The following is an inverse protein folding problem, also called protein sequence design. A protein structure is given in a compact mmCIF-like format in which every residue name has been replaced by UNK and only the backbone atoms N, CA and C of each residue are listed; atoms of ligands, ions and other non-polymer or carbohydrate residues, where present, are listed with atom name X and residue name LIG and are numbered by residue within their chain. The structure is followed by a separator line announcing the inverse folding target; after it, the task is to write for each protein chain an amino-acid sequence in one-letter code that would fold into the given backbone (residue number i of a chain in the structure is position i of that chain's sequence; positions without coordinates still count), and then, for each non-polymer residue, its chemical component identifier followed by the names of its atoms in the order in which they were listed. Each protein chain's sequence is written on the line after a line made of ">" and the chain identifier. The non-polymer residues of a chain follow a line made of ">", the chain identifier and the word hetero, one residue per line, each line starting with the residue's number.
data_IF_667730311418
#
_entry.id   IF_667730311418
#
_cell.length_a   1.000
_cell.length_b   1.000
_cell.length_c   1.000
_cell.angle_alpha   90.00
_cell.angle_beta   90.00
_cell.angle_gamma   90.00
#
_symmetry.space_group_name_H-M   'P 1'
#
loop_
_entity.id
_entity.type
_entity.pdbx_description
1 polymer ?
#
# COMPACT_ATOMS: atom_id res chain seq x y z
N UNK A 1 -26.91 -13.49 -3.38
CA UNK A 1 -25.53 -13.67 -3.66
C UNK A 1 -24.82 -12.69 -4.19
N UNK A 2 -24.51 -11.58 -3.37
CA UNK A 2 -24.45 -10.19 -4.84
C UNK A 2 -22.89 -10.32 -4.91
N UNK A 3 -22.47 -10.54 -6.23
CA UNK A 3 -21.14 -10.85 -7.02
C UNK A 3 -20.55 -9.60 -6.39
N UNK A 4 -19.53 -10.00 -6.16
CA UNK A 4 -17.84 -8.74 -5.94
C UNK A 4 -17.43 -8.14 -7.05
N UNK A 5 -17.53 -7.13 -7.50
CA UNK A 5 -17.46 -6.20 -8.20
C UNK A 5 -15.68 -6.42 -8.45
N UNK A 6 -15.48 -7.29 -9.34
CA UNK A 6 -13.90 -6.76 -10.07
C UNK A 6 -14.17 -5.37 -11.01
N UNK A 7 -13.25 -4.46 -11.25
CA UNK A 7 -13.03 -3.97 -12.31
C UNK A 7 -11.94 -2.67 -12.29
N UNK A 8 -11.17 -2.65 -12.46
CA UNK A 8 -10.58 -1.24 -12.71
C UNK A 8 -9.24 -1.03 -13.58
N UNK A 9 -9.40 -1.48 -15.17
CA UNK A 9 -8.25 -1.86 -15.75
C UNK A 9 -7.63 -0.36 -16.44
N UNK A 10 -6.06 -0.67 -16.59
CA UNK A 10 -4.81 0.22 -17.73
C UNK A 10 -6.02 1.75 -18.19
N UNK A 11 -5.35 2.63 -18.28
CA UNK A 11 -4.88 3.40 -19.53
C UNK A 11 -3.64 4.56 -19.77
N UNK A 12 -2.77 3.88 -20.39
CA UNK A 12 -1.51 4.37 -20.59
C UNK A 12 -2.24 5.94 -21.99
N UNK A 13 -1.48 7.04 -21.65
CA UNK A 13 -1.45 8.00 -23.01
C UNK A 13 -0.32 9.15 -22.62
N UNK A 14 -0.22 9.43 -23.65
CA UNK A 14 1.02 9.86 -24.42
C UNK A 14 1.06 11.57 -23.74
N UNK A 15 2.58 12.14 -23.51
CA UNK A 15 3.01 13.52 -24.10
C UNK A 15 2.41 14.52 -24.83
N UNK A 16 2.65 16.30 -24.54
CA UNK A 16 2.98 17.09 -24.63
C UNK A 16 3.50 17.83 -24.00
N UNK A 17 4.47 19.13 -25.11
CA UNK A 17 5.49 19.43 -24.23
C UNK A 17 5.25 21.11 -23.96
N UNK A 18 5.74 22.09 -23.40
CA UNK A 18 6.30 23.13 -22.95
C UNK A 18 5.21 24.41 -23.09
N UNK A 19 5.60 25.50 -22.52
CA UNK A 19 6.84 26.40 -21.99
C UNK A 19 6.96 26.84 -20.87
N UNK A 20 8.58 27.07 -20.97
CA UNK A 20 8.95 27.53 -19.77
C UNK A 20 8.37 29.56 -19.48
N UNK A 21 8.28 30.19 -18.55
CA UNK A 21 8.53 31.05 -17.71
C UNK A 21 9.27 31.48 -16.76
N UNK A 22 10.12 32.25 -17.10
CA UNK A 22 11.24 32.83 -15.70
C UNK A 22 10.57 33.68 -15.08
N UNK A 23 10.89 33.94 -13.42
CA UNK A 23 10.86 35.14 -12.44
C UNK A 23 12.02 35.26 -11.97
N UNK A 24 12.25 36.23 -11.82
CA UNK A 24 13.97 36.48 -11.04
C UNK A 24 13.50 37.45 -9.91
N UNK A 25 13.99 37.44 -9.01
CA UNK A 25 13.80 38.30 -8.01
C UNK A 25 14.23 37.89 -6.90
N UNK A 26 14.89 38.62 -5.52
CA UNK A 26 16.33 39.45 -5.53
C UNK A 26 17.30 39.05 -5.16
N UNK A 27 18.42 39.17 -4.70
CA UNK A 27 19.78 39.21 -3.67
C UNK A 27 19.13 40.51 -2.40
N UNK A 28 19.67 40.17 -1.49
CA UNK A 28 20.85 39.95 -0.63
C UNK A 28 20.54 39.71 1.19
N UNK A 29 21.22 40.09 1.80
CA UNK A 29 22.66 39.75 2.50
C UNK A 29 23.50 39.01 2.64
N UNK A 30 24.97 38.97 2.82
CA UNK A 30 25.94 37.86 3.41
C UNK A 30 25.74 38.14 5.39
N UNK A 31 26.22 36.85 5.51
CA UNK A 31 27.11 36.11 6.76
C UNK A 31 26.82 35.84 8.18
N UNK A 32 26.85 35.36 8.65
CA UNK A 32 27.48 35.04 9.93
C UNK A 32 27.48 33.81 10.45
N UNK A 33 28.60 33.47 10.69
CA UNK A 33 29.62 31.51 10.48
C UNK A 33 29.54 31.53 12.29
N UNK A 34 29.54 30.84 12.29
CA UNK A 34 29.70 30.00 13.58
C UNK A 34 30.72 28.67 13.38
N UNK A 35 31.65 28.97 13.69
CA UNK A 35 33.31 28.00 14.01
C UNK A 35 33.04 26.55 13.76
N UNK A 36 34.12 25.96 13.12
CA UNK A 36 34.05 24.49 12.31
C UNK A 36 34.66 23.54 13.93
N UNK A 37 33.61 22.73 13.66
CA UNK A 37 34.48 21.14 14.75
C UNK A 37 34.42 20.29 13.18
N UNK A 38 35.56 20.04 13.33
CA UNK A 38 36.15 18.88 12.68
C UNK A 38 36.05 17.64 13.46
N UNK A 39 36.42 16.31 12.62
CA UNK A 39 35.44 15.04 12.31
C UNK A 39 35.58 14.52 13.12
N UNK A 40 34.45 13.52 13.57
CA UNK A 40 34.78 11.75 13.77
C UNK A 40 33.60 11.19 13.78
N UNK A 41 33.98 10.68 12.31
CA UNK A 41 33.55 9.48 12.01
C UNK A 41 33.53 9.29 10.50
N UNK A 42 34.21 8.52 9.43
CA UNK A 42 34.26 8.10 8.00
C UNK A 42 32.56 6.99 8.25
N UNK A 43 31.66 7.94 8.04
CA UNK A 43 30.47 7.37 8.21
C UNK A 43 31.03 5.90 6.91
N UNK A 44 30.67 4.71 7.47
CA UNK A 44 30.79 3.20 6.03
C UNK A 44 29.80 3.66 5.00
N UNK A 45 30.69 3.77 3.56
CA UNK A 45 30.53 4.17 2.62
C UNK A 45 28.87 3.59 2.16
N UNK A 46 28.12 3.87 2.46
CA UNK A 46 27.20 3.89 2.06
C UNK A 46 26.97 2.58 0.79
N UNK A 47 26.46 1.70 1.18
CA UNK A 47 26.70 0.44 -0.26
C UNK A 47 25.96 0.83 -1.20
N UNK A 48 26.98 1.30 -1.97
CA UNK A 48 26.47 1.52 -3.42
C UNK A 48 25.71 0.34 -3.62
N UNK A 49 23.92 0.96 -4.59
CA UNK A 49 22.79 0.12 -4.56
C UNK A 49 23.25 -0.70 -5.70
N UNK A 50 22.82 -2.00 -5.56
CA UNK A 50 23.63 -3.15 -6.51
C UNK A 50 23.29 -2.69 -7.89
N UNK A 51 24.98 -2.47 -8.81
CA UNK A 51 24.23 -2.41 -10.30
C UNK A 51 23.71 -3.26 -10.95
N UNK A 52 22.98 -2.46 -11.83
CA UNK A 52 21.85 -3.60 -13.11
C UNK A 52 22.50 -4.27 -13.69
N UNK A 53 22.22 -5.59 -13.48
CA UNK A 53 22.82 -6.95 -14.11
C UNK A 53 21.73 -7.52 -15.31
N UNK A 54 22.20 -7.34 -16.89
CA UNK A 54 21.01 -7.50 -17.74
C UNK A 54 20.99 -9.14 -17.24
N UNK A 55 19.65 -9.27 -17.43
CA UNK A 55 18.94 -10.65 -17.38
C UNK A 55 19.63 -11.50 -18.52
N UNK A 56 19.92 -12.88 -18.29
CA UNK A 56 20.39 -13.89 -19.18
C UNK A 56 18.82 -14.24 -19.62
N UNK A 57 19.34 -14.77 -21.23
CA UNK A 57 18.30 -15.32 -22.07
C UNK A 57 17.36 -16.34 -21.61
N UNK A 58 17.31 -16.89 -20.58
CA UNK A 58 16.64 -17.76 -20.02
C UNK A 58 15.96 -17.35 -18.62
N UNK A 59 16.72 -16.50 -18.04
CA UNK A 59 16.04 -15.30 -17.16
C UNK A 59 14.81 -14.36 -18.36
N UNK A 60 15.03 -13.80 -19.09
CA UNK A 60 13.71 -13.29 -20.33
C UNK A 60 13.21 -14.30 -20.17
N UNK A 61 13.17 -15.45 -20.91
CA UNK A 61 11.93 -16.31 -20.95
C UNK A 61 11.60 -16.54 -19.64
N UNK A 62 12.06 -16.82 -18.65
CA UNK A 62 11.38 -17.06 -17.75
C UNK A 62 10.01 -15.85 -17.38
N UNK A 63 10.68 -14.97 -17.45
CA UNK A 63 9.89 -13.30 -17.19
C UNK A 63 8.64 -13.28 -18.12
N UNK A 64 9.14 -13.64 -19.23
CA UNK A 64 7.99 -13.50 -20.11
C UNK A 64 6.53 -14.94 -19.71
N UNK A 65 7.58 -16.14 -19.37
CA UNK A 65 6.64 -17.04 -19.33
C UNK A 65 5.54 -16.64 -18.03
N UNK A 66 6.67 -16.24 -16.49
CA UNK A 66 5.74 -15.34 -15.69
C UNK A 66 4.48 -13.87 -16.11
N UNK A 67 4.85 -13.38 -17.02
CA UNK A 67 3.64 -12.58 -17.63
C UNK A 67 2.63 -13.14 -17.82
N UNK A 68 2.75 -14.45 -18.08
CA UNK A 68 1.76 -15.34 -19.23
C UNK A 68 1.08 -15.91 -18.06
N UNK A 69 1.60 -16.42 -16.63
CA UNK A 69 1.03 -16.98 -15.75
C UNK A 69 0.65 -16.02 -15.15
N UNK A 70 0.71 -14.98 -14.56
CA UNK A 70 0.23 -14.19 -14.28
C UNK A 70 -0.85 -13.40 -14.60
N UNK A 71 -1.28 -13.10 -16.20
CA UNK A 71 -2.69 -12.83 -16.60
C UNK A 71 -3.39 -14.21 -16.78
N UNK A 72 -2.96 -15.37 -16.71
CA UNK A 72 -3.68 -16.38 -16.76
C UNK A 72 -4.17 -16.83 -14.72
N UNK A 73 -3.57 -16.17 -14.60
CA UNK A 73 -3.91 -16.11 -12.94
C UNK A 73 -5.12 -15.65 -12.28
N UNK A 74 -4.66 -14.05 -13.08
CA UNK A 74 -6.16 -12.71 -12.88
C UNK A 74 -7.31 -13.47 -13.19
N UNK A 75 -6.71 -13.95 -14.41
CA UNK A 75 -7.94 -14.57 -15.36
C UNK A 75 -9.16 -15.36 -14.72
N UNK A 76 -8.34 -16.16 -13.98
CA UNK A 76 -8.72 -17.64 -13.13
C UNK A 76 -9.13 -16.37 -12.00
N UNK A 77 -8.29 -15.49 -11.57
CA UNK A 77 -9.16 -14.71 -9.83
C UNK A 77 -10.29 -14.15 -10.75
N UNK A 78 -10.96 -13.58 -11.96
CA UNK A 78 -11.87 -12.99 -11.99
C UNK A 78 -13.30 -14.31 -12.37
N UNK A 79 -12.99 -15.43 -12.24
CA UNK A 79 -14.02 -16.68 -12.91
C UNK A 79 -14.49 -16.90 -10.90
N UNK A 80 -13.62 -16.21 -10.59
CA UNK A 80 -13.85 -16.67 -8.61
C UNK A 80 -12.87 -18.09 -8.50
N UNK A 81 -12.37 -18.84 -9.92
CA UNK A 81 -11.13 -19.89 -9.37
C UNK A 81 -10.03 -19.10 -8.77
N UNK A 82 -9.81 -19.20 -7.25
CA UNK A 82 -9.06 -18.43 -6.25
C UNK A 82 -7.61 -19.49 -6.02
N UNK A 83 -8.03 -20.90 -6.57
CA UNK A 83 -6.66 -22.11 -6.18
C UNK A 83 -6.30 -22.07 -7.38
N UNK A 84 -6.38 -22.13 -8.92
CA UNK A 84 -5.85 -22.10 -10.36
C UNK A 84 -5.20 -20.89 -10.37
N UNK A 85 -5.71 -19.54 -9.89
CA UNK A 85 -5.15 -18.36 -9.86
C UNK A 85 -3.83 -18.47 -8.61
N UNK A 86 -4.03 -18.66 -7.54
CA UNK A 86 -3.05 -18.91 -6.61
C UNK A 86 -1.46 -19.73 -7.58
N UNK A 87 -2.16 -20.77 -8.28
CA UNK A 87 -1.00 -22.03 -8.37
C UNK A 87 -0.45 -21.19 -9.81
N UNK A 88 -0.90 -20.17 -10.47
CA UNK A 88 -0.32 -19.25 -11.78
C UNK A 88 0.78 -18.12 -10.91
N UNK A 89 -0.24 -17.14 -9.61
CA UNK A 89 0.85 -16.38 -9.62
C UNK A 89 1.93 -17.10 -8.46
N UNK A 90 2.12 -17.75 -7.81
CA UNK A 90 3.42 -18.65 -7.00
C UNK A 90 4.10 -19.04 -8.23
N UNK A 91 3.85 -19.77 -9.51
CA UNK A 91 4.62 -19.96 -10.54
C UNK A 91 5.20 -19.13 -11.35
N UNK A 92 4.88 -17.79 -11.65
CA UNK A 92 5.14 -16.29 -11.62
C UNK A 92 5.79 -15.72 -10.89
N UNK A 93 5.54 -15.39 -9.86
CA UNK A 93 6.27 -15.18 -8.67
C UNK A 93 7.93 -14.44 -8.57
N UNK A 94 8.47 -16.01 -8.84
CA UNK A 94 9.74 -16.36 -9.16
C UNK A 94 11.09 -15.83 -10.00
N UNK A 95 10.52 -16.04 -11.12
CA UNK A 95 10.50 -15.04 -12.12
C UNK A 95 10.77 -13.09 -12.22
N UNK A 96 9.68 -12.65 -11.71
CA UNK A 96 9.41 -11.66 -11.12
C UNK A 96 10.50 -10.81 -10.53
N UNK A 97 10.84 -11.66 -9.63
CA UNK A 97 11.93 -11.36 -8.29
C UNK A 97 12.99 -11.39 -8.54
N UNK A 98 13.35 -12.35 -9.39
CA UNK A 98 14.68 -12.33 -10.31
C UNK A 98 15.05 -10.99 -11.49
N UNK A 99 13.64 -10.71 -11.63
CA UNK A 99 14.17 -9.21 -12.72
C UNK A 99 14.41 -8.18 -11.83
N UNK A 100 13.54 -8.30 -10.56
CA UNK A 100 13.69 -6.85 -9.48
C UNK A 100 14.94 -6.75 -9.14
N UNK A 101 15.30 -8.24 -8.88
CA UNK A 101 17.33 -8.20 -8.31
C UNK A 101 18.02 -7.93 -8.91
N UNK A 102 18.03 -8.67 -10.31
CA UNK A 102 18.50 -7.51 -11.49
C UNK A 102 18.52 -6.40 -11.65
N UNK A 103 17.70 -5.88 -11.62
CA UNK A 103 17.19 -4.42 -11.72
C UNK A 103 16.66 -3.63 -10.94
N UNK A 104 16.88 -3.16 -9.85
CA UNK A 104 15.98 -2.36 -8.54
C UNK A 104 16.14 -1.06 -8.91
N UNK A 105 16.27 -0.51 -9.74
CA UNK A 105 16.17 0.72 -10.19
C UNK A 105 14.83 0.45 -11.46
N UNK A 106 14.40 -0.56 -12.01
CA UNK A 106 13.19 -0.64 -12.98
C UNK A 106 11.83 -0.70 -11.92
N UNK A 107 11.42 0.43 -12.15
CA UNK A 107 10.35 0.61 -11.20
C UNK A 107 9.22 -0.36 -12.08
N UNK A 108 9.34 -0.24 -12.94
CA UNK A 108 8.29 -1.39 -13.69
C UNK A 108 8.15 -2.71 -13.59
N UNK A 109 9.90 -3.48 -13.02
CA UNK A 109 9.71 -4.74 -12.61
C UNK A 109 9.15 -4.35 -10.99
N UNK A 110 9.41 -3.76 -10.40
CA UNK A 110 9.31 -3.35 -8.83
C UNK A 110 7.68 -3.16 -8.59
N UNK A 111 7.36 -3.02 -9.48
CA UNK A 111 5.67 -2.59 -9.71
C UNK A 111 4.74 -4.47 -9.89
N UNK A 112 5.56 -4.72 -10.81
CA UNK A 112 5.02 -5.94 -11.11
C UNK A 112 5.02 -7.17 -10.05
N UNK A 113 5.85 -6.88 -9.35
CA UNK A 113 6.33 -7.76 -8.07
C UNK A 113 5.60 -7.25 -6.59
N UNK A 114 5.02 -5.88 -7.27
CA UNK A 114 4.11 -5.52 -5.57
C UNK A 114 3.02 -6.03 -6.06
N UNK A 115 2.14 -5.96 -7.36
CA UNK A 115 0.87 -6.35 -7.45
C UNK A 115 0.81 -8.25 -7.61
N UNK A 116 1.87 -9.25 -8.28
CA UNK A 116 1.88 -10.35 -8.16
C UNK A 116 1.49 -10.97 -6.60
N UNK A 117 2.42 -9.97 -5.90
CA UNK A 117 2.08 -10.51 -4.39
C UNK A 117 1.12 -10.25 -3.93
N UNK A 118 0.30 -9.11 -4.32
CA UNK A 118 -1.25 -8.69 -3.57
C UNK A 118 -2.16 -9.68 -4.61
N UNK A 119 -1.95 -9.93 -5.65
CA UNK A 119 -2.69 -10.36 -6.67
C UNK A 119 -3.07 -12.38 -5.61
N UNK A 120 -2.03 -12.40 -5.19
CA UNK A 120 -1.75 -14.24 -4.85
C UNK A 120 -2.47 -13.52 -3.65
N UNK A 121 -2.28 -12.84 -2.78
CA UNK A 121 -2.66 -12.36 -1.21
C UNK A 121 -4.12 -12.25 -1.07
N UNK A 122 -4.51 -11.72 -1.87
CA UNK A 122 -5.91 -11.36 -2.13
C UNK A 122 -6.65 -13.20 -2.98
N UNK A 123 -5.88 -13.77 -3.72
CA UNK A 123 -6.43 -15.14 -3.89
C UNK A 123 -6.51 -16.15 -2.57
N UNK A 124 -5.47 -15.99 -2.10
CA UNK A 124 -5.78 -16.54 -0.92
C UNK A 124 -6.50 -15.77 0.12
N UNK A 125 -7.11 -15.14 0.42
CA UNK A 125 -7.81 -14.41 1.46
C UNK A 125 -9.05 -14.76 1.30
N UNK A 126 -9.41 -15.14 0.02
CA UNK A 126 -10.62 -15.51 -0.83
C UNK A 126 -10.92 -16.98 -0.53
N UNK A 127 -9.71 -17.53 -0.42
CA UNK A 127 -9.71 -19.05 0.03
C UNK A 127 -9.93 -19.10 1.69
N UNK A 128 -9.97 -18.31 2.54
CA UNK A 128 -9.58 -18.43 3.66
C UNK A 128 -8.57 -18.47 4.11
N UNK A 129 -7.27 -18.40 3.92
CA UNK A 129 -5.72 -18.79 4.36
C UNK A 129 -4.86 -17.08 4.34
N UNK A 130 -5.15 -16.71 5.73
CA UNK A 130 -5.27 -15.82 5.98
C UNK A 130 -3.89 -15.42 6.67
N UNK A 131 -3.45 -16.45 6.92
CA UNK A 131 -1.81 -16.82 7.15
C UNK A 131 -0.55 -16.78 6.08
N UNK A 132 -0.97 -17.20 5.15
CA UNK A 132 -0.37 -17.09 3.77
C UNK A 132 -0.81 -15.43 3.03
N UNK A 133 -2.01 -14.93 2.96
CA UNK A 133 -2.20 -13.77 3.17
C UNK A 133 -0.86 -12.47 3.89
N UNK A 134 -1.48 -12.60 4.74
CA UNK A 134 -0.31 -12.18 5.85
C UNK A 134 0.93 -12.11 5.27
N UNK A 135 1.71 -13.37 5.09
CA UNK A 135 2.79 -13.45 4.66
C UNK A 135 3.34 -12.60 3.54
N UNK A 136 2.33 -12.55 2.31
CA UNK A 136 2.84 -12.00 1.23
C UNK A 136 2.52 -10.60 1.64
N UNK A 137 1.55 -10.02 2.53
CA UNK A 137 1.51 -8.75 2.33
C UNK A 137 2.65 -7.65 2.88
N UNK A 138 3.30 -8.90 4.03
CA UNK A 138 4.99 -8.61 4.31
C UNK A 138 5.91 -8.61 3.31
N UNK A 139 6.15 -9.36 2.20
CA UNK A 139 6.75 -9.23 1.62
C UNK A 139 6.74 -8.54 0.56
N UNK A 140 5.58 -8.15 0.45
CA UNK A 140 5.43 -6.71 -0.87
C UNK A 140 5.00 -5.47 0.11
N UNK A 141 5.43 -5.22 1.10
CA UNK A 141 5.49 -4.14 1.80
C UNK A 141 6.60 -3.29 1.32
N UNK A 142 7.68 -3.06 1.38
CA UNK A 142 8.73 -2.55 1.09
C UNK A 142 8.19 -2.18 -0.95
N UNK A 143 8.25 -3.20 -1.61
CA UNK A 143 8.02 -2.74 -2.79
C UNK A 143 6.84 -1.54 -3.25
N UNK A 144 5.59 -1.90 -2.18
CA UNK A 144 4.42 -1.12 -2.35
C UNK A 144 5.19 0.37 -1.46
N UNK A 145 5.56 0.60 -0.45
CA UNK A 145 6.40 1.95 0.23
C UNK A 145 6.95 2.71 -1.20
N UNK A 146 8.40 1.93 -1.87
CA UNK A 146 9.04 2.18 -2.69
C UNK A 146 7.99 3.47 -4.28
N UNK A 147 6.86 2.05 -4.18
CA UNK A 147 5.94 2.88 -5.48
C UNK A 147 5.57 3.96 -4.95
N UNK A 148 4.88 4.07 -3.27
CA UNK A 148 4.48 5.80 -3.49
C UNK A 148 5.10 6.44 -2.96
N UNK A 149 6.04 6.04 -2.64
CA UNK A 149 7.82 7.51 -2.68
C UNK A 149 8.05 7.59 -4.19
N UNK A 150 7.98 7.12 -5.04
CA UNK A 150 8.37 7.13 -6.59
C UNK A 150 7.34 8.11 -7.22
N UNK A 151 6.13 7.82 -6.71
CA UNK A 151 4.93 8.61 -7.54
C UNK A 151 3.89 8.98 -6.41
N UNK A 152 3.87 10.22 -5.70
CA UNK A 152 3.15 10.46 -4.78
C UNK A 152 2.10 11.04 -4.72
N UNK A 153 1.55 11.16 -6.13
CA UNK A 153 0.29 11.37 -6.81
C UNK A 153 -0.53 10.29 -6.93
N UNK A 154 -0.10 9.27 -7.02
CA UNK A 154 -1.03 8.02 -7.06
C UNK A 154 -1.71 7.13 -6.24
N UNK A 155 -3.27 8.25 -6.29
CA UNK A 155 -4.37 7.70 -4.60
C UNK A 155 -4.24 6.06 -5.00
N UNK A 156 -4.10 5.52 -6.11
CA UNK A 156 -4.21 3.83 -6.07
C UNK A 156 -3.39 3.10 -5.20
N UNK A 157 -2.00 3.37 -5.38
CA UNK A 157 -0.76 2.86 -4.66
C UNK A 157 -0.83 3.04 -3.47
N UNK A 158 -1.44 4.22 -3.38
CA UNK A 158 -1.31 4.82 -1.78
C UNK A 158 -2.22 4.41 -1.01
N UNK A 159 -3.85 4.05 -1.41
CA UNK A 159 -4.52 3.17 -0.67
C UNK A 159 -4.42 1.71 -0.51
N UNK A 160 -3.70 0.62 -2.19
CA UNK A 160 -3.17 -0.14 -1.86
C UNK A 160 -2.23 -0.51 -0.38
N UNK A 161 -1.37 0.68 -0.12
CA UNK A 161 -0.48 0.50 1.00
C UNK A 161 -1.13 0.51 2.10
N UNK A 162 -1.59 1.46 2.07
CA UNK A 162 -2.81 1.68 3.50
C UNK A 162 -3.30 0.46 3.73
N UNK A 163 -4.24 0.53 2.72
CA UNK A 163 -5.46 -1.45 2.95
C UNK A 163 -4.16 -2.11 3.51
N UNK A 164 -2.94 -2.82 3.09
CA UNK A 164 -2.03 -3.91 3.37
C UNK A 164 -1.45 -3.17 4.65
N UNK A 165 -1.03 -2.17 5.04
CA UNK A 165 -0.63 -1.70 6.44
C UNK A 165 -2.07 -2.24 7.73
N UNK A 166 -3.33 -1.33 7.29
CA UNK A 166 -4.00 -1.84 8.50
C UNK A 166 -4.23 -3.58 8.38
N UNK A 167 -4.39 -4.19 7.66
CA UNK A 167 -4.33 -5.98 7.67
C UNK A 167 -3.36 -6.30 8.53
N UNK A 168 -1.86 -5.60 8.13
CA UNK A 168 -0.98 -6.63 9.12
C UNK A 168 -1.62 -6.27 10.74
N UNK A 169 -1.50 -4.77 10.80
CA UNK A 169 -2.13 -3.83 12.26
C UNK A 169 -3.04 -4.46 12.92
N UNK A 170 -4.11 -5.28 12.28
CA UNK A 170 -5.48 -6.13 12.47
C UNK A 170 -4.86 -7.27 12.77
N UNK A 171 -4.02 -8.21 12.49
CA UNK A 171 -3.46 -9.45 12.76
C UNK A 171 -3.02 -9.03 14.03
N UNK A 172 -1.50 -7.83 14.30
CA UNK A 172 -0.65 -7.88 15.46
C UNK A 172 -1.86 -7.57 16.69
N UNK A 173 -2.85 -6.55 16.11
CA UNK A 173 -3.73 -5.98 16.97
C UNK A 173 -4.63 -7.66 17.55
N UNK A 174 -5.48 -8.10 17.10
CA UNK A 174 -5.80 -9.70 17.54
C UNK A 174 -4.62 -10.49 17.89
N UNK A 175 -3.68 -10.63 18.16
CA UNK A 175 -2.64 -11.22 18.84
C UNK A 175 -2.00 -10.84 20.25
N UNK A 176 -3.39 -9.31 20.35
CA UNK A 176 -2.81 -8.45 21.20
C UNK A 176 -1.71 -7.68 21.05
N UNK A 177 -0.58 -7.88 20.42
CA UNK A 177 0.85 -6.85 19.80
C UNK A 177 0.15 -5.47 19.48
N UNK A 178 -0.22 -4.59 20.59
CA UNK A 178 -0.43 -3.13 20.70
C UNK A 178 0.88 -2.41 20.28
N UNK A 179 2.09 -3.07 20.54
CA UNK A 179 3.30 -2.15 20.33
C UNK A 179 3.55 -2.13 18.81
N UNK A 180 3.50 -3.45 18.54
CA UNK A 180 3.87 -3.85 17.21
C UNK A 180 2.85 -3.31 15.81
N UNK A 181 1.29 -3.05 16.96
CA UNK A 181 0.63 -2.38 15.50
C UNK A 181 0.38 -1.02 15.19
N UNK A 182 0.67 -0.73 16.31
CA UNK A 182 0.68 0.85 16.05
C UNK A 182 1.51 1.90 15.36
N UNK A 183 2.53 0.98 14.91
CA UNK A 183 3.39 1.72 13.92
C UNK A 183 2.78 1.73 12.18
N UNK A 184 1.94 0.11 11.99
CA UNK A 184 1.35 -0.01 10.87
C UNK A 184 0.02 1.39 10.85
N UNK A 185 -0.54 1.53 11.76
CA UNK A 185 -1.69 2.08 11.59
C UNK A 185 -1.15 3.29 11.43
N UNK A 186 -0.53 4.05 12.28
CA UNK A 186 0.34 5.47 12.22
C UNK A 186 0.84 5.89 11.03
N UNK A 187 0.93 4.63 10.00
CA UNK A 187 1.09 5.20 8.70
C UNK A 187 0.25 4.33 7.74
N UNK A 188 -0.54 3.86 7.79
CA UNK A 188 -1.59 3.84 7.24
C UNK A 188 -2.58 5.34 7.09
N UNK A 189 -2.75 5.88 8.68
CA UNK A 189 -3.02 6.88 8.62
C UNK A 189 -3.07 8.18 7.98
N UNK A 190 -1.60 8.32 7.98
CA UNK A 190 -0.88 9.61 7.16
C UNK A 190 -1.07 9.44 6.04
N UNK A 191 -1.16 8.32 5.22
CA UNK A 191 -1.44 7.89 3.50
C UNK A 191 -2.96 8.23 3.42
N UNK A 192 -3.95 7.57 4.53
CA UNK A 192 -5.27 7.81 4.42
C UNK A 192 -6.12 9.31 4.16
N UNK A 193 -5.28 9.70 5.15
CA UNK A 193 -5.50 11.26 5.73
C UNK A 193 -5.01 11.88 4.50
N UNK A 194 -4.26 11.53 3.58
CA UNK A 194 -3.89 12.60 2.28
C UNK A 194 -5.19 12.05 0.99
N UNK A 195 -5.49 10.41 1.63
CA UNK A 195 -6.11 10.40 -0.28
C UNK A 195 -7.81 11.07 0.18
N UNK A 196 -7.75 11.25 1.60
CA UNK A 196 -9.18 12.13 1.83
C UNK A 196 -9.18 13.46 1.63
N UNK A 197 -8.01 14.50 2.04
CA UNK A 197 -7.61 15.66 1.52
C UNK A 197 -7.61 15.50 0.08
N UNK A 198 -7.27 14.61 -0.82
CA UNK A 198 -7.02 14.87 -2.46
C UNK A 198 -8.42 14.68 -2.72
N UNK A 199 -9.47 14.06 -1.79
CA UNK A 199 -10.71 13.49 -2.49
C UNK A 199 -11.57 13.24 -1.23
N UNK A 200 -12.50 14.34 -0.98
CA UNK A 200 -13.20 14.00 0.67
C UNK A 200 -14.54 13.36 0.21
N UNK A 201 -14.83 13.54 -1.17
CA UNK A 201 -16.09 13.01 -1.22
C UNK A 201 -16.14 10.98 -1.35
N UNK A 202 -15.00 11.12 -1.80
CA UNK A 202 -15.06 9.38 -2.00
C UNK A 202 -14.88 8.59 -0.53
N UNK A 203 -15.69 7.34 -0.88
CA UNK A 203 -16.18 6.86 0.47
C UNK A 203 -15.11 5.64 0.80
N UNK A 204 -14.39 5.28 -0.53
CA UNK A 204 -13.69 4.43 -0.08
C UNK A 204 -12.46 5.05 0.37
N UNK A 205 -12.10 6.21 0.32
CA UNK A 205 -10.54 7.05 0.86
C UNK A 205 -11.54 6.96 2.62
N UNK A 206 -12.92 7.39 2.94
CA UNK A 206 -13.17 7.95 3.61
C UNK A 206 -13.10 6.17 4.83
N UNK A 207 -13.27 5.58 4.05
CA UNK A 207 -13.68 3.63 4.79
C UNK A 207 -11.99 3.13 5.13
N UNK A 208 -11.00 3.51 4.37
CA UNK A 208 -9.96 3.65 4.66
C UNK A 208 -9.37 4.34 5.57
N UNK A 209 -9.87 5.71 6.01
CA UNK A 209 -9.40 6.19 7.02
C UNK A 209 -9.91 6.01 8.22
N UNK A 210 -11.66 5.77 8.32
CA UNK A 210 -11.91 5.05 9.29
C UNK A 210 -11.67 3.63 9.49
N UNK A 211 -10.98 2.77 8.88
CA UNK A 211 -10.37 2.11 9.37
C UNK A 211 -9.10 1.76 10.03
N UNK A 212 -8.07 2.46 9.36
CA UNK A 212 -6.75 2.90 10.07
C UNK A 212 -6.86 3.45 11.68
N UNK A 213 -8.40 4.66 11.98
CA UNK A 213 -8.45 5.28 12.84
C UNK A 213 -9.44 4.10 13.71
N UNK A 214 -10.02 3.27 13.53
CA UNK A 214 -10.63 2.36 14.45
C UNK A 214 -9.26 1.36 15.03
N UNK A 215 -9.00 0.64 14.22
CA UNK A 215 -7.51 0.62 14.52
C UNK A 215 -6.25 0.97 15.73
N UNK A 216 -6.02 2.17 14.84
CA UNK A 216 -5.06 3.37 15.55
C UNK A 216 -5.67 3.41 16.95
N UNK A 217 -6.90 3.70 17.46
CA UNK A 217 -7.64 3.86 18.61
C UNK A 217 -7.65 2.99 19.64
N UNK A 218 -7.19 1.45 19.04
CA UNK A 218 -7.22 0.37 20.10
C UNK A 218 -5.80 -0.42 20.24
N UNK A 219 -5.12 0.51 19.44
CA UNK A 219 -3.36 0.05 19.46
C UNK A 219 -2.96 0.85 20.27
N UNK A 220 -3.63 2.00 21.15
CA UNK A 220 -2.60 3.70 21.82
C UNK A 220 -3.77 3.90 22.88
N UNK A 221 -3.08 4.72 23.37
CA UNK A 221 -3.98 5.09 24.68
C UNK A 221 -4.40 6.72 24.00
N UNK A 222 -3.96 7.39 23.11
CA UNK A 222 -4.20 8.63 22.53
C UNK A 222 -5.70 8.70 22.55
N UNK A 223 -6.12 9.74 23.03
CA UNK A 223 -7.73 10.00 23.29
C UNK A 223 -8.32 10.94 22.17
N UNK A 224 -7.12 11.59 21.66
CA UNK A 224 -7.77 12.39 20.14
C UNK A 224 -8.13 11.64 19.30
N UNK A 225 -6.81 10.22 18.85
CA UNK A 225 -7.17 9.56 18.19
C UNK A 225 -8.62 8.28 18.58
N UNK A 226 -8.95 8.54 19.59
CA UNK A 226 -9.82 7.85 19.89
C UNK A 226 -11.40 8.16 19.89
N UNK A 227 -11.25 10.07 19.97
CA UNK A 227 -12.02 10.77 19.56
C UNK A 227 -12.66 10.80 18.35
N UNK A 228 -11.64 11.23 17.52
CA UNK A 228 -11.79 11.03 16.11
C UNK A 228 -12.26 9.56 15.51
N UNK A 229 -11.70 8.76 15.65
CA UNK A 229 -12.42 7.46 15.08
C UNK A 229 -14.31 7.54 15.62
N UNK A 230 -14.03 7.88 16.86
CA UNK A 230 -15.78 7.67 17.30
C UNK A 230 -16.56 8.64 16.55
N UNK A 231 -16.17 10.08 15.95
CA UNK A 231 -16.73 10.86 15.25
C UNK A 231 -16.74 10.63 14.43
N UNK A 232 -16.05 9.96 13.66
CA UNK A 232 -16.26 9.39 11.83
C UNK A 232 -16.87 8.57 11.82
N UNK A 233 -17.19 7.41 13.48
CA UNK A 233 -18.15 6.46 13.19
C UNK A 233 -19.24 7.04 13.10
N UNK A 234 -19.64 7.87 14.14
CA UNK A 234 -20.87 8.34 13.97
C UNK A 234 -21.71 9.27 13.49
N UNK A 235 -20.42 9.79 12.32
CA UNK A 235 -21.53 10.67 11.07
C UNK A 235 -21.15 9.93 9.78
N UNK A 236 -20.54 8.89 9.41
CA UNK A 236 -20.58 7.86 8.88
C UNK A 236 -21.64 6.69 8.73
N UNK A 237 -22.30 6.25 10.00
CA UNK A 237 -23.13 5.65 10.41
C UNK A 237 -23.98 6.24 10.18
N UNK A 238 -24.57 7.79 10.53
CA UNK A 238 -25.59 8.59 10.37
C UNK A 238 -25.84 8.41 8.80
N UNK A 239 -25.16 8.87 7.83
CA UNK A 239 -25.34 9.30 6.44
C UNK A 239 -25.00 7.87 5.49
N UNK A 240 -24.51 6.94 6.22
CA UNK A 240 -24.96 5.26 5.18
C UNK A 240 -23.62 5.04 4.86
N UNK A 241 -22.40 5.59 5.43
CA UNK A 241 -21.35 5.38 4.03
C UNK A 241 -20.58 4.37 4.05
N UNK A 242 -20.62 4.04 5.86
CA UNK A 242 -19.84 2.55 6.42
C UNK A 242 -20.16 1.48 5.62
N UNK A 243 -18.94 0.96 4.84
CA UNK A 243 -19.13 -0.23 4.55
C UNK A 243 -19.18 -1.26 5.20
N UNK A 244 -19.17 -2.61 4.89
CA UNK A 244 -19.51 -3.77 5.52
C UNK A 244 -18.47 -4.03 5.99
N UNK A 245 -17.30 -4.58 5.46
CA UNK A 245 -15.82 -4.14 6.92
C UNK A 245 -16.30 -4.06 8.30
N UNK A 246 -16.44 -2.05 7.98
CA UNK A 246 -16.01 -1.53 8.98
C UNK A 246 -17.06 -1.64 10.11
N UNK A 247 -18.48 -1.65 9.39
CA UNK A 247 -19.80 -1.48 10.42
C UNK A 247 -19.87 -1.77 11.64
N UNK A 248 -19.09 -3.39 11.70
CA UNK A 248 -19.63 -3.52 13.18
C UNK A 248 -18.69 -3.01 14.04
N UNK A 249 -17.26 -2.87 13.88
CA UNK A 249 -16.43 -1.95 14.60
C UNK A 249 -16.52 -0.68 14.65
N UNK A 250 -17.07 0.04 13.63
CA UNK A 250 -18.08 1.11 13.72
C UNK A 250 -19.70 1.33 15.26
N UNK A 251 -20.01 0.36 14.79
CA UNK A 251 -21.02 -0.16 15.85
C UNK A 251 -20.84 -0.01 16.98
N UNK A 252 -19.99 -0.98 17.58
CA UNK A 252 -19.18 -1.32 18.57
C UNK A 252 -18.62 0.06 18.68
N UNK A 253 -18.06 0.43 18.69
CA UNK A 253 -17.10 1.97 18.89
C UNK A 253 -18.01 3.05 19.48
N UNK A 254 -19.07 2.92 18.50
CA UNK A 254 -20.04 4.27 19.30
C UNK A 254 -20.95 3.46 20.19
N UNK A 255 -21.75 2.84 20.12
CA UNK A 255 -22.56 2.27 20.90
C UNK A 255 -23.92 1.73 20.29
N UNK A 256 -23.86 2.04 19.02
CA UNK A 256 -24.78 2.14 18.01
C UNK A 256 -25.23 0.56 18.00
N UNK A 257 -26.50 0.68 18.07
CA UNK A 257 -27.50 -1.21 17.58
C UNK A 257 -26.99 -1.69 16.69
N UNK A 258 -26.42 -3.32 17.02
CA UNK A 258 -26.44 -4.18 15.50
C UNK A 258 -27.92 -4.07 15.08
N UNK A 259 -27.98 -3.81 13.67
CA UNK A 259 -29.22 -4.32 13.16
C UNK A 259 -28.94 -5.76 12.59
N UNK A 260 -29.54 -6.76 13.17
CA UNK A 260 -29.68 -7.84 13.16
C UNK A 260 -30.56 -8.15 11.71
#
# INVERSE_FOLDING_TARGET
>A
MPKSALIAFLTLSTAMTAPAFAQEAPAAPAASTPAATTPTDPAAPAEAAPAATAMTPEQIVAFNTAVTDFTAGQSAQQSGDNATAVTKYEAAIPAIKTAVESDPSKMDNVNFLANALYANAAAYGAMGQLDKTIALYGESLPYWRKLVEAKPTDAASRNILAGILIQMGNQKLGAQDKAGSAPLYSEALTLARKSVAENATDNINKNILLSALIGASQSTSDTALQTEAVEMSKKMLADGSVDATNKPSAQALTGAPQAG
#
